data_IF_653619254365
#
_entry.id   IF_653619254365
#
_cell.length_a   1.000
_cell.length_b   1.000
_cell.length_c   1.000
_cell.angle_alpha   90.00
_cell.angle_beta   90.00
_cell.angle_gamma   90.00
#
_symmetry.space_group_name_H-M   'P 1'
#
loop_
_entity.id
_entity.type
_entity.pdbx_description
1 polymer ?
#
# COMPACT_ATOMS: atom_id res chain seq x y z
N UNK A 1 26.66 15.27 -3.85
CA UNK A 1 26.91 14.01 -4.88
C UNK A 1 25.54 13.51 -3.94
N UNK A 2 24.04 12.98 -5.24
CA UNK A 2 23.14 12.52 -4.76
C UNK A 2 23.06 11.06 -4.61
N UNK A 3 22.89 10.11 -3.75
CA UNK A 3 22.83 8.82 -3.47
C UNK A 3 21.62 8.36 -2.92
N UNK A 4 20.46 8.96 -3.07
CA UNK A 4 19.04 8.40 -3.27
C UNK A 4 18.00 9.48 -3.74
N UNK A 5 17.11 8.72 -4.37
CA UNK A 5 15.85 9.45 -5.33
C UNK A 5 14.63 8.45 -4.63
N UNK A 6 14.07 9.71 -3.64
CA UNK A 6 12.49 8.81 -3.63
C UNK A 6 11.50 9.69 -4.35
N UNK A 7 10.45 8.97 -4.86
CA UNK A 7 9.37 9.22 -5.64
C UNK A 7 8.08 8.68 -5.17
N UNK A 8 7.13 9.85 -5.11
CA UNK A 8 5.37 9.34 -4.80
C UNK A 8 5.66 8.22 -5.85
N UNK A 9 4.33 7.83 -6.42
CA UNK A 9 4.14 6.98 -7.19
C UNK A 9 2.60 7.30 -7.53
N UNK A 10 1.81 7.78 -7.44
CA UNK A 10 0.05 8.21 -7.13
C UNK A 10 -0.05 9.49 -7.80
N UNK A 11 -0.10 9.55 -9.06
CA UNK A 11 -0.25 11.29 -9.54
C UNK A 11 1.27 11.72 -9.85
N UNK A 12 2.24 10.44 -9.95
CA UNK A 12 3.74 10.76 -9.72
C UNK A 12 4.40 10.52 -10.62
N UNK A 13 4.02 9.04 -10.55
CA UNK A 13 4.99 8.20 -11.80
C UNK A 13 3.76 7.07 -12.61
N UNK A 14 2.64 7.21 -11.89
CA UNK A 14 1.67 6.75 -12.48
C UNK A 14 0.29 7.24 -11.78
N UNK A 15 -0.26 7.46 -13.16
CA UNK A 15 -1.81 8.09 -12.69
C UNK A 15 -2.29 7.55 -11.65
N UNK A 16 -3.38 8.38 -10.88
CA UNK A 16 -4.16 7.90 -9.49
C UNK A 16 -4.68 6.97 -9.50
N UNK A 17 -4.35 5.42 -8.41
CA UNK A 17 -4.76 4.39 -8.77
C UNK A 17 -4.25 3.47 -9.90
N UNK A 18 -3.04 4.05 -10.53
CA UNK A 18 -2.83 3.01 -11.98
C UNK A 18 -1.91 2.23 -11.07
N UNK A 19 -1.44 0.93 -11.99
CA UNK A 19 -0.77 0.03 -11.64
C UNK A 19 0.26 -0.41 -13.15
N UNK A 20 0.93 0.72 -13.52
CA UNK A 20 1.49 0.39 -15.15
C UNK A 20 2.64 1.63 -14.67
N UNK A 21 3.74 1.14 -14.61
CA UNK A 21 4.80 2.35 -14.97
C UNK A 21 5.35 2.04 -16.72
N UNK A 22 5.53 2.91 -16.53
CA UNK A 22 6.88 3.04 -18.67
C UNK A 22 7.59 2.38 -17.98
N UNK A 23 8.10 1.41 -18.87
CA UNK A 23 8.68 0.41 -19.02
C UNK A 23 10.30 1.39 -19.00
N UNK A 24 10.86 2.31 -19.96
CA UNK A 24 11.61 3.56 -19.60
C UNK A 24 12.05 3.66 -18.26
N UNK A 25 11.23 3.55 -17.55
CA UNK A 25 11.84 4.20 -16.13
C UNK A 25 12.49 3.12 -15.06
N UNK A 26 12.08 1.52 -15.17
CA UNK A 26 12.63 0.42 -14.97
C UNK A 26 14.12 0.40 -14.91
N UNK A 27 14.71 1.11 -16.39
CA UNK A 27 15.89 0.76 -17.09
C UNK A 27 16.39 2.28 -16.53
N UNK A 28 15.84 3.39 -16.48
CA UNK A 28 16.40 4.86 -15.75
C UNK A 28 17.27 4.12 -14.00
N UNK A 29 16.05 3.66 -13.49
CA UNK A 29 16.07 3.09 -12.27
C UNK A 29 17.08 2.11 -11.95
N UNK A 30 17.76 1.26 -12.92
CA UNK A 30 18.98 0.29 -12.62
C UNK A 30 19.73 1.08 -13.39
N UNK A 31 20.23 1.90 -13.97
CA UNK A 31 20.94 2.46 -14.58
C UNK A 31 21.50 3.53 -13.49
N UNK A 32 20.64 4.24 -12.73
CA UNK A 32 21.32 4.90 -11.44
C UNK A 32 21.79 3.81 -10.07
N UNK A 33 20.94 3.00 -10.07
CA UNK A 33 21.46 2.07 -9.44
C UNK A 33 23.30 1.43 -9.60
N UNK A 34 23.71 1.64 -10.94
CA UNK A 34 24.85 0.66 -11.35
C UNK A 34 25.78 2.24 -11.33
N UNK A 35 25.17 3.08 -10.62
CA UNK A 35 26.05 3.91 -10.47
C UNK A 35 26.20 4.61 -8.80
N UNK A 36 25.42 4.02 -8.34
CA UNK A 36 25.37 3.78 -6.79
C UNK A 36 24.41 4.78 -6.22
N UNK A 37 23.50 5.38 -7.08
CA UNK A 37 22.22 5.98 -6.18
C UNK A 37 20.92 5.41 -6.09
N UNK A 38 20.73 4.97 -5.24
CA UNK A 38 20.00 4.22 -4.88
C UNK A 38 18.37 4.75 -5.45
N UNK A 39 16.99 4.27 -5.23
CA UNK A 39 16.00 4.24 -5.75
C UNK A 39 14.96 3.93 -4.38
N UNK A 40 13.85 4.75 -3.98
CA UNK A 40 13.16 4.78 -3.03
C UNK A 40 11.51 5.00 -3.56
N UNK A 41 10.63 3.96 -3.97
CA UNK A 41 8.90 4.14 -3.80
C UNK A 41 8.93 4.55 -2.94
N UNK A 42 8.46 5.48 -2.58
CA UNK A 42 7.14 6.16 -1.35
C UNK A 42 5.30 6.45 -1.94
N UNK A 43 4.67 5.69 -0.96
CA UNK A 43 3.08 5.68 -0.95
C UNK A 43 2.60 5.76 -0.09
N UNK A 44 1.22 5.66 -0.12
CA UNK A 44 0.26 5.31 0.68
C UNK A 44 -0.24 3.87 0.48
N UNK A 45 0.88 3.20 -0.47
CA UNK A 45 -0.04 1.70 -0.64
C UNK A 45 0.52 1.06 0.37
N UNK A 46 0.42 -0.24 0.66
CA UNK A 46 0.85 -1.22 1.15
C UNK A 46 2.20 -1.97 0.57
N UNK A 47 2.75 -2.15 0.89
CA UNK A 47 4.12 -2.70 0.32
C UNK A 47 4.16 -4.08 -0.73
N UNK A 48 3.39 -4.56 -0.60
CA UNK A 48 2.75 -5.93 -1.77
C UNK A 48 1.96 -5.19 -2.70
N UNK A 49 1.56 -3.68 -2.95
CA UNK A 49 1.26 -3.56 -3.85
C UNK A 49 1.87 -2.69 -4.80
N UNK A 50 3.37 -1.55 -3.99
CA UNK A 50 4.54 -1.65 -4.46
C UNK A 50 5.08 -2.25 -5.48
N UNK A 51 5.14 -3.67 -4.68
CA UNK A 51 6.11 -4.77 -5.33
C UNK A 51 5.45 -5.39 -6.39
N UNK A 52 3.85 -5.18 -7.15
CA UNK A 52 3.03 -5.34 -7.79
C UNK A 52 3.24 -4.94 -8.83
N UNK A 53 3.92 -3.16 -8.95
CA UNK A 53 3.92 -2.04 -9.60
C UNK A 53 5.49 -2.12 -10.14
N UNK A 54 6.40 -2.51 -9.28
CA UNK A 54 7.47 -2.46 -9.73
C UNK A 54 8.80 -4.14 -9.84
N UNK A 55 7.53 -4.95 -10.05
CA UNK A 55 7.86 -6.58 -10.12
C UNK A 55 9.09 -6.67 -11.16
N UNK A 56 9.26 -5.85 -12.13
CA UNK A 56 10.51 -5.98 -13.13
C UNK A 56 11.83 -6.01 -12.20
N UNK A 57 11.93 -4.99 -11.26
CA UNK A 57 12.77 -4.58 -10.44
C UNK A 57 12.87 -4.45 -9.39
N UNK A 58 11.61 -5.29 -8.41
CA UNK A 58 11.29 -5.35 -7.12
C UNK A 58 12.12 -4.95 -6.17
N UNK A 59 13.14 -6.42 -6.43
CA UNK A 59 14.62 -6.46 -5.59
C UNK A 59 15.63 -5.48 -5.78
N UNK A 60 15.18 -4.24 -6.46
CA UNK A 60 16.58 -3.31 -6.81
C UNK A 60 16.07 -2.20 -6.38
N UNK A 61 15.31 -2.13 -5.47
CA UNK A 61 14.41 -0.80 -4.71
C UNK A 61 14.20 -0.74 -3.51
N UNK A 62 14.24 0.46 -2.58
CA UNK A 62 13.63 0.21 -1.46
C UNK A 62 11.96 0.79 -1.59
N UNK A 63 11.25 0.29 -0.68
CA UNK A 63 9.81 0.79 0.12
C UNK A 63 9.71 1.55 0.57
N UNK A 64 8.57 2.46 0.96
CA UNK A 64 8.60 3.39 2.19
C UNK A 64 6.91 3.54 1.52
N UNK A 65 6.22 2.33 2.31
CA UNK A 65 4.46 2.28 2.34
C UNK A 65 3.65 2.40 3.58
N UNK A 66 2.62 2.30 3.16
CA UNK A 66 1.57 2.95 4.19
C UNK A 66 2.25 4.19 5.18
N UNK A 67 2.30 5.51 3.64
CA UNK A 67 2.38 7.04 4.28
C UNK A 67 3.51 6.76 5.11
N UNK A 68 4.83 5.76 5.12
CA UNK A 68 5.88 5.94 6.39
C UNK A 68 5.95 4.87 7.07
N UNK A 69 4.78 4.41 7.34
CA UNK A 69 4.29 3.46 8.75
C UNK A 69 5.52 1.86 8.48
N UNK A 70 5.83 1.70 6.95
CA UNK A 70 6.73 0.56 6.39
C UNK A 70 7.88 1.27 5.52
N UNK A 71 9.47 1.21 6.37
CA UNK A 71 10.25 1.10 5.40
C UNK A 71 10.83 -0.22 5.16
N UNK A 72 10.84 -0.52 3.76
CA UNK A 72 11.59 -2.24 3.51
C UNK A 72 12.34 -1.99 1.89
N UNK A 73 12.69 -3.09 2.13
CA UNK A 73 13.08 -3.64 0.37
C UNK A 73 12.28 -5.01 0.16
N UNK A 74 12.13 -5.91 -1.20
CA UNK A 74 11.84 -7.20 -1.17
C UNK A 74 12.50 -7.90 -0.45
N UNK A 75 11.64 -8.75 0.17
CA UNK A 75 11.65 -9.66 1.00
C UNK A 75 12.01 -9.54 2.66
N UNK A 76 12.48 -7.85 2.95
CA UNK A 76 13.03 -7.59 4.00
C UNK A 76 12.67 -6.52 4.24
N UNK A 77 12.09 -6.13 5.57
CA UNK A 77 11.07 -5.14 7.06
C UNK A 77 12.59 -4.61 7.11
N UNK A 78 12.77 -3.14 7.12
CA UNK A 78 14.15 -2.53 7.88
C UNK A 78 13.25 -1.90 8.90
N UNK A 79 11.76 -1.34 8.90
CA UNK A 79 11.33 -0.13 9.68
C UNK A 79 10.00 -0.54 9.92
N UNK A 80 8.89 -1.11 10.79
CA UNK A 80 7.54 -0.95 10.83
C UNK A 80 7.08 -0.05 12.25
N UNK A 81 5.65 0.72 11.87
CA UNK A 81 4.93 1.15 12.78
C UNK A 81 3.88 0.67 12.92
N UNK A 82 3.21 0.63 14.36
CA UNK A 82 2.43 -0.17 14.99
C UNK A 82 1.23 0.53 15.32
N UNK A 83 0.14 0.24 15.32
CA UNK A 83 -1.12 0.71 16.09
C UNK A 83 -0.83 0.33 17.74
N UNK A 84 -1.07 1.20 18.91
CA UNK A 84 -2.10 0.25 19.81
C UNK A 84 -3.32 -0.30 19.20
N UNK A 85 -3.33 -1.56 19.74
CA UNK A 85 -4.58 -2.72 19.00
C UNK A 85 -5.91 -1.32 19.73
N UNK A 86 -6.02 -1.44 20.64
CA UNK A 86 -7.36 -0.91 21.41
C UNK A 86 -7.39 0.36 20.33
N UNK A 87 -6.67 1.42 20.42
CA UNK A 87 -6.73 2.58 19.70
C UNK A 87 -7.16 2.32 18.28
N UNK A 88 -6.37 0.84 17.10
CA UNK A 88 -6.73 0.73 15.91
C UNK A 88 -8.48 0.20 16.04
N UNK A 89 -8.49 -0.53 17.25
CA UNK A 89 -10.08 -1.18 17.60
C UNK A 89 -11.46 0.01 17.02
N UNK A 90 -11.13 1.16 17.80
CA UNK A 90 -11.81 1.95 18.15
C UNK A 90 -11.77 3.02 16.70
N UNK A 91 -10.44 3.08 16.12
CA UNK A 91 -10.50 3.75 14.64
C UNK A 91 -11.38 3.30 13.85
N UNK A 92 -11.33 1.90 13.90
CA UNK A 92 -12.01 0.98 12.69
C UNK A 92 -13.31 0.89 13.42
N UNK A 93 -14.07 0.97 14.53
CA UNK A 93 -15.33 1.14 14.70
C UNK A 93 -15.94 1.98 14.34
N UNK A 94 -15.41 3.74 14.62
CA UNK A 94 -15.99 4.60 14.03
C UNK A 94 -16.37 4.89 12.72
N UNK A 95 -15.27 4.23 11.88
CA UNK A 95 -15.22 4.49 10.34
C UNK A 95 -16.14 3.51 10.01
N UNK A 96 -16.74 2.30 10.64
CA UNK A 96 -17.79 1.56 10.19
C UNK A 96 -19.06 2.17 10.78
N UNK A 97 -19.23 2.92 11.97
CA UNK A 97 -20.30 3.54 12.55
C UNK A 97 -20.45 4.53 11.15
N UNK A 98 -19.29 5.58 10.89
CA UNK A 98 -19.66 6.21 10.09
C UNK A 98 -20.19 5.65 8.41
N UNK A 99 -20.78 4.43 8.33
CA UNK A 99 -20.38 3.39 7.06
C UNK A 99 -19.06 3.87 6.34
N UNK A 100 -18.55 3.76 6.51
CA UNK A 100 -17.25 3.28 5.51
C UNK A 100 -16.91 1.39 5.43
N UNK A 101 -16.50 1.68 4.10
CA UNK A 101 -15.93 -0.03 3.95
C UNK A 101 -14.41 0.46 4.27
N UNK A 102 -13.88 -0.65 5.06
CA UNK A 102 -12.63 -0.49 6.24
C UNK A 102 -11.25 -1.38 5.39
N UNK A 103 -10.26 -1.02 5.15
CA UNK A 103 -9.38 -1.65 4.87
C UNK A 103 -8.35 -1.51 5.83
N UNK A 104 -7.67 -2.87 6.42
CA UNK A 104 -6.68 -2.77 7.47
C UNK A 104 -5.08 -3.13 7.06
N UNK A 105 -4.49 -2.30 7.40
CA UNK A 105 -3.00 -3.17 6.82
C UNK A 105 -2.43 -3.57 8.05
N UNK A 106 -1.67 -4.87 7.65
CA UNK A 106 -1.03 -5.43 8.66
C UNK A 106 0.91 -5.75 7.81
N UNK A 107 1.31 -6.15 8.18
CA UNK A 107 2.96 -6.18 7.85
C UNK A 107 2.87 -7.25 6.32
N UNK A 108 2.28 -8.29 6.31
CA UNK A 108 2.04 -9.07 4.88
C UNK A 108 0.92 -8.90 4.24
N UNK A 109 -0.21 -8.49 4.60
CA UNK A 109 -1.44 -8.56 4.49
C UNK A 109 -2.60 -7.18 4.75
N UNK A 110 -3.40 -7.30 3.47
CA UNK A 110 -4.42 -6.22 4.28
C UNK A 110 -5.78 -6.86 4.76
N UNK A 111 -6.23 -6.64 5.56
CA UNK A 111 -7.95 -7.19 5.67
C UNK A 111 -9.10 -6.52 5.88
N UNK A 112 -9.88 -6.87 5.32
CA UNK A 112 -11.51 -6.58 5.21
C UNK A 112 -12.63 -6.97 5.85
N UNK A 113 -13.90 -6.87 6.55
CA UNK A 113 -15.08 -7.56 6.80
C UNK A 113 -15.83 -6.65 5.76
N UNK A 114 -15.45 -6.02 4.85
CA UNK A 114 -16.87 -5.56 4.47
C UNK A 114 -16.95 -6.75 3.16
N UNK A 115 -18.39 -6.09 2.35
CA UNK A 115 -18.93 -6.92 1.79
C UNK A 115 -19.50 -6.76 0.36
N UNK A 116 -19.00 -4.94 0.34
CA UNK A 116 -19.26 -4.03 -0.77
C UNK A 116 -18.05 -5.03 -2.19
N UNK A 117 -18.93 -5.46 -3.32
CA UNK A 117 -18.06 -5.93 -4.52
C UNK A 117 -16.91 -4.95 -4.99
N UNK A 118 -17.74 -3.70 -5.29
CA UNK A 118 -16.83 -2.55 -5.67
C UNK A 118 -15.71 -2.27 -4.94
N UNK A 119 -16.17 -1.94 -3.73
CA UNK A 119 -14.83 -2.28 -2.67
C UNK A 119 -13.70 -3.20 -2.85
N UNK A 120 -14.14 -4.50 -2.99
CA UNK A 120 -13.38 -5.60 -2.89
C UNK A 120 -12.63 -5.61 -4.40
N UNK A 121 -13.40 -5.38 -5.42
CA UNK A 121 -12.93 -5.77 -6.57
C UNK A 121 -11.45 -4.09 -7.20
N UNK A 122 -11.87 -3.60 -6.04
CA UNK A 122 -10.89 -1.99 -6.55
C UNK A 122 -9.82 -2.17 -5.50
N UNK A 123 -10.02 -2.84 -4.20
CA UNK A 123 -8.70 -3.29 -3.43
C UNK A 123 -7.68 -4.54 -4.48
N UNK A 124 -8.34 -5.26 -4.58
CA UNK A 124 -8.00 -6.78 -5.74
C UNK A 124 -6.86 -6.33 -7.12
N UNK A 125 -7.92 -5.62 -7.47
CA UNK A 125 -7.63 -5.39 -9.18
C UNK A 125 -7.36 -3.90 -9.46
N UNK A 126 -7.56 -3.24 -8.41
CA UNK A 126 -7.03 -1.82 -8.83
C UNK A 126 -5.82 -1.89 -7.71
N UNK A 127 -5.83 -2.07 -6.62
CA UNK A 127 -4.26 -1.67 -5.87
C UNK A 127 -3.58 -3.06 -5.61
N UNK A 128 -4.12 -3.76 -5.93
CA UNK A 128 -3.21 -5.83 -6.05
C UNK A 128 -2.87 -5.66 -4.87
N UNK A 129 -3.63 -5.86 -3.72
CA UNK A 129 -3.46 -5.72 -2.31
C UNK A 129 -3.39 -7.48 -2.21
N UNK A 130 -3.07 -8.12 -1.29
CA UNK A 130 -2.48 -9.22 -0.39
C UNK A 130 -4.29 -8.78 0.36
N UNK A 131 -5.62 -9.05 -0.45
CA UNK A 131 -6.19 -9.05 0.43
C UNK A 131 -6.69 -10.63 1.32
N UNK A 132 -7.41 -10.38 2.37
CA UNK A 132 -8.04 -11.07 3.42
C UNK A 132 -9.58 -10.61 4.05
N UNK A 133 -10.48 -11.67 3.78
CA UNK A 133 -11.50 -11.26 4.12
C UNK A 133 -12.07 -11.70 5.62
N UNK A 134 -12.08 -10.76 6.72
CA UNK A 134 -12.97 -11.91 7.75
C UNK A 134 -14.24 -11.58 7.71
N UNK A 135 -14.37 -12.11 8.62
CA UNK A 135 -16.12 -12.00 8.89
C UNK A 135 -16.67 -10.74 10.03
N UNK A 136 -15.45 -10.36 10.98
CA UNK A 136 -15.55 -9.22 12.14
C UNK A 136 -14.16 -9.15 11.74
N UNK A 137 -13.98 -7.62 11.59
CA UNK A 137 -12.16 -7.07 11.94
C UNK A 137 -11.67 -7.24 13.31
N UNK A 138 -12.81 -7.26 14.30
CA UNK A 138 -12.69 -7.03 15.68
C UNK A 138 -12.06 -8.59 16.49
N UNK A 139 -12.07 -9.28 15.46
CA UNK A 139 -11.29 -10.81 15.39
C UNK A 139 -10.06 -10.90 15.13
N UNK A 140 -9.35 -9.95 14.53
CA UNK A 140 -8.24 -9.25 14.05
C UNK A 140 -7.51 -9.04 15.03
N UNK A 141 -6.15 -10.43 15.17
CA UNK A 141 -5.10 -10.36 16.21
C UNK A 141 -3.87 -9.84 15.62
N UNK A 142 -3.85 -9.81 14.35
CA UNK A 142 -2.24 -9.44 13.89
C UNK A 142 -2.04 -8.12 14.43
N UNK A 143 -0.87 -7.66 14.11
CA UNK A 143 0.02 -6.14 14.69
C UNK A 143 -0.84 -5.13 13.30
N UNK A 144 -2.01 -4.20 13.66
CA UNK A 144 -2.23 -2.84 12.89
C UNK A 144 -1.31 -2.02 12.12
N UNK A 145 -0.99 -1.66 11.28
CA UNK A 145 0.27 -0.65 10.60
C UNK A 145 -0.59 0.43 10.00
N UNK A 146 -2.06 0.23 9.28
CA UNK A 146 -2.66 1.54 8.89
C UNK A 146 -4.06 1.15 8.83
N UNK A 147 -4.66 2.12 8.86
CA UNK A 147 -6.76 1.87 9.23
C UNK A 147 -6.61 2.94 7.87
N UNK A 148 -7.48 2.19 7.01
CA UNK A 148 -8.06 3.58 5.86
C UNK A 148 -9.55 3.04 6.11
N UNK A 149 -10.45 4.38 6.03
CA UNK A 149 -12.37 4.42 5.33
C UNK A 149 -12.09 4.67 4.07
N UNK A 150 -13.25 3.77 3.08
CA UNK A 150 -13.74 4.07 1.60
C UNK A 150 -14.93 4.40 1.93
N UNK A 151 -15.40 5.35 1.25
CA UNK A 151 -16.66 5.85 0.62
C UNK A 151 -17.01 5.19 -0.78
N UNK A 152 -17.77 4.00 -1.33
CA UNK A 152 -17.63 3.94 -2.69
C UNK A 152 -18.39 4.53 -3.81
N UNK A 153 -19.20 5.83 -3.01
CA UNK A 153 -20.75 6.09 -4.01
C UNK A 153 -19.61 7.29 -4.64
N UNK A 154 -20.11 7.35 -5.87
CA UNK A 154 -19.13 8.27 -6.84
C UNK A 154 -17.98 8.33 -7.65
N UNK A 155 -17.14 6.83 -7.85
CA UNK A 155 -15.97 6.53 -8.01
C UNK A 155 -16.19 6.14 -9.59
N UNK A 156 -17.80 5.52 -9.93
CA UNK A 156 -18.14 5.28 -11.20
C UNK A 156 -18.00 6.68 -12.11
N UNK A 157 -17.75 7.27 -11.85
CA UNK A 157 -18.28 8.82 -12.87
C UNK A 157 -17.14 9.68 -13.20
N UNK A 158 -16.13 9.32 -13.13
CA UNK A 158 -14.97 10.14 -13.81
C UNK A 158 -14.27 9.57 -14.91
#
# INVERSE_FOLDING_TARGET
>A
MIRLIVSDIDGTLTEDGGSRLDPELYEVILKLKSQGIYFAAASGRHSASIEYIFDPIKDKIFYIGDNGAYLGCYGRELFLTRYKQELAMDVIADMKAAGLDVLVDCADCAYTDSRNPEFLQWMLNGYHFRLKELEDLRTLAEPIVKTAGCRMEGLGSR
#
